data_IF_872449065417
#
_entry.id   IF_872449065417
#
_cell.length_a   1.000
_cell.length_b   1.000
_cell.length_c   1.000
_cell.angle_alpha   90.00
_cell.angle_beta   90.00
_cell.angle_gamma   90.00
#
_symmetry.space_group_name_H-M   'P 1'
#
loop_
_entity.id
_entity.type
_entity.pdbx_description
1 polymer ?
#
# COMPACT_ATOMS: atom_id res chain seq x y z
N UNK A 1 60.83 -20.69 -18.44
CA UNK A 1 59.10 -20.57 -18.86
C UNK A 1 58.36 -19.89 -17.79
N UNK A 2 58.41 -18.88 -17.56
CA UNK A 2 56.90 -18.87 -16.19
C UNK A 2 55.57 -18.78 -17.22
N UNK A 3 54.91 -18.98 -16.25
CA UNK A 3 53.60 -19.62 -16.45
C UNK A 3 52.65 -18.23 -16.08
N UNK A 4 52.03 -17.73 -16.78
CA UNK A 4 51.26 -16.24 -16.10
C UNK A 4 50.06 -17.39 -15.84
N UNK A 5 49.51 -16.98 -14.75
CA UNK A 5 47.94 -17.42 -14.34
C UNK A 5 47.02 -16.10 -14.40
N UNK A 6 46.33 -16.70 -15.22
CA UNK A 6 45.13 -15.44 -15.80
C UNK A 6 44.23 -15.69 -14.96
N UNK A 7 43.82 -14.80 -13.60
CA UNK A 7 42.88 -14.67 -12.72
C UNK A 7 41.59 -13.94 -13.63
N UNK A 8 40.71 -14.86 -13.97
CA UNK A 8 39.30 -14.45 -14.63
C UNK A 8 38.86 -13.96 -13.29
N UNK A 9 38.45 -12.65 -13.04
CA UNK A 9 37.02 -11.86 -11.93
C UNK A 9 36.21 -12.02 -12.86
N UNK A 10 35.17 -13.30 -12.14
CA UNK A 10 34.24 -13.21 -12.36
C UNK A 10 33.02 -12.02 -11.91
N UNK A 11 32.81 -10.93 -12.18
CA UNK A 11 31.83 -10.14 -11.48
C UNK A 11 30.52 -10.45 -11.98
N UNK A 12 30.36 -11.01 -10.54
CA UNK A 12 28.56 -11.39 -10.32
C UNK A 12 28.18 -10.51 -10.61
N UNK A 13 27.11 -10.03 -11.84
CA UNK A 13 26.38 -9.24 -12.03
C UNK A 13 25.08 -9.40 -11.64
N UNK A 14 25.07 -8.65 -9.83
CA UNK A 14 23.45 -9.09 -9.75
C UNK A 14 22.25 -8.82 -9.99
N UNK A 15 21.92 -9.83 -10.55
CA UNK A 15 20.38 -9.47 -11.27
C UNK A 15 19.72 -8.70 -10.44
N UNK A 16 19.45 -7.71 -11.33
CA UNK A 16 18.51 -6.32 -10.86
C UNK A 16 17.37 -7.26 -10.22
N UNK A 17 16.94 -7.03 -9.14
CA UNK A 17 15.84 -7.98 -8.59
C UNK A 17 14.55 -7.40 -9.88
N UNK A 18 14.11 -8.11 -9.98
CA UNK A 18 12.81 -7.48 -11.00
C UNK A 18 11.53 -7.66 -9.77
N UNK A 19 11.35 -5.81 -9.90
CA UNK A 19 10.29 -5.95 -8.78
C UNK A 19 8.79 -6.01 -10.38
N UNK A 20 7.67 -5.92 -9.73
CA UNK A 20 6.10 -6.39 -10.15
C UNK A 20 5.60 -5.38 -9.13
N UNK A 21 4.67 -4.19 -10.35
CA UNK A 21 3.58 -4.02 -9.26
C UNK A 21 2.28 -4.70 -9.59
N UNK A 22 1.56 -4.86 -8.67
CA UNK A 22 -0.34 -5.72 -9.07
C UNK A 22 -0.90 -4.77 -8.80
N UNK A 23 -1.22 -4.53 -9.81
CA UNK A 23 -1.98 -2.66 -9.55
C UNK A 23 -4.15 -3.81 -10.17
N UNK A 24 -5.01 -3.20 -8.77
CA UNK A 24 -6.32 -3.91 -8.75
C UNK A 24 -7.02 -2.75 -9.99
N UNK A 25 -8.02 -2.87 -10.88
CA UNK A 25 -8.55 -2.08 -11.68
C UNK A 25 -9.81 -2.24 -11.32
N UNK A 26 -10.34 -1.27 -10.52
CA UNK A 26 -12.05 -1.60 -9.99
C UNK A 26 -13.11 -1.85 -11.12
N UNK A 27 -12.76 -0.94 -11.78
CA UNK A 27 -13.95 -0.81 -13.39
C UNK A 27 -13.90 -1.67 -14.52
N UNK A 28 -12.87 -2.32 -14.72
CA UNK A 28 -12.22 -3.54 -15.84
C UNK A 28 -12.81 -5.27 -14.69
N UNK A 29 -12.76 -5.43 -13.18
CA UNK A 29 -13.16 -6.23 -12.22
C UNK A 29 -11.74 -7.31 -12.54
N UNK A 30 -10.19 -6.96 -13.04
CA UNK A 30 -8.83 -7.26 -12.87
C UNK A 30 -8.33 -6.59 -12.30
N UNK A 31 -6.76 -7.99 -12.17
CA UNK A 31 -5.53 -6.97 -11.48
C UNK A 31 -4.30 -7.03 -12.97
N UNK A 32 -3.81 -6.26 -12.90
CA UNK A 32 -2.56 -5.74 -13.60
C UNK A 32 -1.17 -5.97 -13.08
N UNK A 33 -0.69 -7.24 -13.68
CA UNK A 33 0.53 -7.49 -13.15
C UNK A 33 1.67 -6.16 -14.27
N UNK A 34 2.79 -5.54 -13.87
CA UNK A 34 3.99 -4.22 -14.68
C UNK A 34 5.19 -5.00 -14.20
N UNK A 35 5.19 -5.53 -15.06
CA UNK A 35 7.16 -5.55 -14.86
C UNK A 35 7.48 -3.91 -14.86
N UNK A 36 8.30 -4.11 -13.82
CA UNK A 36 8.86 -2.78 -13.08
C UNK A 36 10.54 -2.21 -14.14
N UNK A 37 10.96 -3.20 -14.39
CA UNK A 37 12.47 -2.88 -15.26
C UNK A 37 12.01 -2.85 -16.78
N UNK A 38 11.11 -2.99 -17.21
CA UNK A 38 10.76 -3.06 -18.23
C UNK A 38 9.47 -2.16 -18.73
N UNK A 39 9.14 -1.35 -17.43
CA UNK A 39 7.35 -0.48 -17.77
C UNK A 39 6.53 -1.26 -18.62
N UNK A 40 5.87 -2.39 -18.83
CA UNK A 40 5.29 -2.92 -19.33
C UNK A 40 4.18 -4.04 -18.62
N UNK A 41 3.26 -3.92 -18.88
CA UNK A 41 1.93 -4.85 -18.35
C UNK A 41 2.70 -6.10 -18.80
N UNK A 42 2.57 -7.51 -17.93
CA UNK A 42 3.30 -8.49 -18.30
C UNK A 42 2.14 -9.72 -18.01
N UNK A 43 1.05 -9.15 -17.30
CA UNK A 43 -0.48 -10.06 -17.36
C UNK A 43 -1.62 -9.20 -16.73
N UNK A 44 -2.79 -9.76 -17.26
CA UNK A 44 -3.92 -9.28 -16.85
C UNK A 44 -4.93 -10.80 -16.26
N UNK A 45 -4.94 -10.63 -14.56
CA UNK A 45 -5.67 -11.79 -13.88
C UNK A 45 -7.16 -11.31 -13.17
N UNK A 46 -8.26 -11.95 -13.79
CA UNK A 46 -9.53 -11.66 -13.72
C UNK A 46 -9.48 -12.09 -12.11
N UNK A 47 -10.41 -11.47 -11.50
CA UNK A 47 -10.90 -11.53 -9.99
C UNK A 47 -12.23 -11.14 -9.95
N UNK A 48 -12.46 -9.90 -10.24
CA UNK A 48 -14.31 -10.00 -9.91
C UNK A 48 -14.16 -8.87 -8.78
N UNK A 49 -16.34 -8.49 -8.58
CA UNK A 49 -16.49 -7.66 -7.62
C UNK A 49 -15.98 -6.32 -7.18
N UNK A 50 -15.15 -5.38 -8.27
CA UNK A 50 -14.62 -4.45 -7.91
C UNK A 50 -13.54 -4.73 -7.11
N UNK A 51 -12.48 -5.07 -7.59
CA UNK A 51 -11.11 -4.83 -6.76
C UNK A 51 -10.99 -3.83 -6.03
N UNK A 52 -10.18 -3.73 -4.89
CA UNK A 52 -9.92 -2.26 -4.32
C UNK A 52 -8.47 -2.34 -3.74
N UNK A 53 -8.28 -2.87 -2.53
CA UNK A 53 -7.34 -3.16 -2.19
C UNK A 53 -6.30 -4.16 -2.22
N UNK A 54 -5.46 -4.05 -2.50
CA UNK A 54 -4.04 -5.37 -3.05
C UNK A 54 -2.90 -4.74 -1.92
N UNK A 55 -2.32 -6.47 -0.99
CA UNK A 55 -1.10 -6.58 -0.51
C UNK A 55 -0.40 -8.04 -1.12
N UNK A 56 0.94 -7.28 -1.15
CA UNK A 56 1.85 -8.74 -1.30
C UNK A 56 2.37 -8.92 0.06
N UNK A 57 2.43 -10.74 0.08
CA UNK A 57 3.25 -10.84 1.26
C UNK A 57 4.90 -10.53 1.22
N UNK A 58 5.88 -10.41 2.04
CA UNK A 58 6.97 -9.89 2.16
C UNK A 58 7.83 -10.47 1.28
N UNK A 59 7.61 -12.33 1.36
CA UNK A 59 8.33 -13.09 0.27
C UNK A 59 7.96 -13.12 -1.07
N UNK A 60 6.72 -12.69 -1.34
CA UNK A 60 6.55 -12.67 -2.97
C UNK A 60 6.05 -13.71 -3.07
N UNK A 61 5.27 -14.47 -2.52
CA UNK A 61 4.17 -15.22 -3.30
C UNK A 61 2.78 -15.59 -3.21
N UNK A 62 2.78 -14.59 -2.38
CA UNK A 62 0.57 -14.48 -2.73
C UNK A 62 0.43 -12.51 -2.74
N UNK A 63 -0.57 -12.40 -3.51
CA UNK A 63 -0.76 -11.12 -3.52
C UNK A 63 -2.61 -11.48 -3.17
N UNK A 64 -2.94 -10.79 -2.20
CA UNK A 64 -4.18 -10.95 -1.56
C UNK A 64 -4.95 -9.51 -1.96
N UNK A 65 -5.98 -9.76 -2.82
CA UNK A 65 -6.80 -8.51 -3.41
C UNK A 65 -8.56 -8.46 -2.63
N UNK A 66 -8.91 -7.13 -2.15
CA UNK A 66 -10.44 -7.20 -1.72
C UNK A 66 -11.19 -7.18 -2.54
N UNK A 67 -11.96 -7.78 -3.14
CA UNK A 67 -13.03 -7.21 -3.71
C UNK A 67 -14.69 -6.90 -2.81
N UNK A 68 -14.84 -5.32 -2.82
CA UNK A 68 -16.25 -5.16 -1.82
C UNK A 68 -17.57 -5.90 -2.62
N UNK A 69 -17.58 -5.63 -3.70
CA UNK A 69 -19.00 -6.16 -4.15
C UNK A 69 -19.40 -7.32 -3.52
N UNK A 70 -18.23 -8.59 -4.36
CA UNK A 70 -17.72 -9.91 -4.02
C UNK A 70 -17.72 -10.21 -2.29
N UNK A 71 -17.82 -9.10 -1.36
CA UNK A 71 -17.31 -9.50 -0.52
C UNK A 71 -16.37 -10.83 0.19
N UNK A 72 -15.37 -10.64 -0.57
CA UNK A 72 -14.14 -11.56 -0.87
C UNK A 72 -12.67 -10.94 -0.99
N UNK A 73 -11.87 -11.60 -0.68
CA UNK A 73 -10.29 -11.26 -0.79
C UNK A 73 -10.29 -12.67 -1.50
N UNK A 74 -9.69 -12.11 -2.34
CA UNK A 74 -9.10 -13.09 -3.91
C UNK A 74 -7.62 -13.16 -3.40
N UNK A 75 -7.19 -14.61 -3.03
CA UNK A 75 -5.87 -15.17 -3.19
C UNK A 75 -5.06 -15.16 -4.60
N UNK A 76 -4.30 -14.63 -4.76
CA UNK A 76 -3.11 -14.83 -6.42
C UNK A 76 -2.00 -15.23 -5.52
N UNK A 77 -1.41 -16.41 -6.34
CA UNK A 77 -0.21 -17.12 -6.23
C UNK A 77 0.69 -16.44 -7.58
N UNK A 78 1.19 -14.91 -6.36
CA UNK A 78 1.99 -13.80 -7.38
C UNK A 78 3.29 -14.63 -8.61
N UNK A 79 4.04 -15.66 -7.98
CA UNK A 79 4.85 -16.18 -8.93
C UNK A 79 4.12 -16.70 -10.38
N UNK A 80 2.77 -17.93 -10.13
CA UNK A 80 1.99 -18.27 -11.38
C UNK A 80 1.11 -17.39 -12.12
N UNK A 81 0.64 -16.44 -11.16
CA UNK A 81 -0.25 -15.13 -11.51
C UNK A 81 -1.60 -16.00 -12.21
N UNK A 82 -1.99 -16.92 -10.90
CA UNK A 82 -3.26 -17.04 -10.40
C UNK A 82 -3.88 -17.37 -9.67
N UNK A 83 -4.92 -17.39 -9.66
CA UNK A 83 -6.08 -17.18 -7.86
C UNK A 83 -5.55 -18.68 -8.37
N UNK A 84 -5.59 -18.73 -6.80
CA UNK A 84 -5.54 -19.47 -5.93
C UNK A 84 -6.09 -20.40 -4.79
N UNK A 85 -7.11 -19.13 -4.07
CA UNK A 85 -8.17 -19.13 -3.36
C UNK A 85 -9.39 -17.77 -3.04
N UNK A 86 -10.06 -18.05 -2.56
CA UNK A 86 -10.89 -17.07 -2.20
C UNK A 86 -11.54 -17.13 -0.55
N UNK A 87 -11.64 -15.86 -0.17
CA UNK A 87 -12.12 -16.43 1.60
C UNK A 87 -13.07 -15.24 1.70
N UNK A 88 -14.05 -15.75 1.60
CA UNK A 88 -15.68 -14.39 2.17
C UNK A 88 -15.05 -14.00 3.46
N UNK A 89 -15.26 -12.70 3.60
CA UNK A 89 -14.79 -12.00 4.75
C UNK A 89 -16.38 -10.99 5.09
N UNK A 90 -17.40 -11.27 4.78
CA UNK A 90 -18.54 -10.22 4.74
C UNK A 90 -18.12 -8.80 4.53
N UNK A 91 -19.61 -8.10 5.13
CA UNK A 91 -19.24 -6.72 4.67
C UNK A 91 -18.81 -6.12 3.38
N UNK A 92 -17.49 -4.81 3.87
CA UNK A 92 -17.46 -4.16 2.52
C UNK A 92 -16.22 -4.15 2.96
N UNK A 93 -15.19 -5.45 2.37
CA UNK A 93 -13.74 -5.66 2.31
C UNK A 93 -13.19 -4.22 1.28
N UNK A 94 -11.90 -3.52 2.29
CA UNK A 94 -11.62 -2.04 1.52
C UNK A 94 -10.20 -2.20 1.98
N UNK A 95 -9.17 -1.78 2.65
CA UNK A 95 -8.05 -2.10 3.05
C UNK A 95 -7.47 -3.46 3.38
N UNK A 96 -6.21 -3.40 3.14
CA UNK A 96 -6.11 -5.07 3.28
C UNK A 96 -4.26 -4.71 3.55
N UNK A 97 -3.40 -5.41 4.80
CA UNK A 97 -2.15 -5.83 4.96
C UNK A 97 -2.06 -6.97 5.17
N UNK A 98 -0.60 -7.54 4.86
CA UNK A 98 -0.28 -8.73 5.07
C UNK A 98 0.54 -8.56 6.82
N UNK A 99 0.61 -9.41 7.31
CA UNK A 99 1.83 -9.58 8.57
C UNK A 99 3.45 -9.66 8.12
N UNK A 100 3.87 -9.06 8.99
CA UNK A 100 5.33 -9.17 8.35
C UNK A 100 6.01 -10.91 7.55
N UNK A 101 5.57 -11.75 8.89
CA UNK A 101 5.94 -13.14 8.49
C UNK A 101 5.10 -14.04 7.45
N UNK A 102 3.84 -13.51 6.60
CA UNK A 102 3.01 -13.84 5.82
C UNK A 102 1.98 -14.60 6.57
N UNK A 103 1.89 -15.01 8.26
CA UNK A 103 0.62 -15.85 8.76
C UNK A 103 -0.23 -15.41 8.26
N UNK A 104 -0.63 -13.63 8.88
CA UNK A 104 -2.05 -13.41 8.88
C UNK A 104 -2.10 -12.08 7.72
N UNK A 105 -3.46 -12.04 7.15
CA UNK A 105 -3.60 -11.26 6.16
C UNK A 105 -4.96 -10.46 7.24
N UNK A 106 -4.57 -8.70 6.97
CA UNK A 106 -6.05 -8.10 7.94
C UNK A 106 -6.34 -7.44 6.98
N UNK A 107 -8.01 -7.32 6.88
CA UNK A 107 -8.93 -6.90 5.90
C UNK A 107 -9.65 -5.99 6.62
N UNK A 108 -10.00 -4.81 6.55
CA UNK A 108 -10.45 -3.59 7.08
C UNK A 108 -12.22 -4.15 6.36
N UNK A 109 -12.93 -4.27 7.71
CA UNK A 109 -14.67 -4.25 7.17
C UNK A 109 -15.46 -3.15 7.07
N UNK A 110 -15.09 -2.24 6.32
CA UNK A 110 -16.05 -0.68 5.88
C UNK A 110 -17.49 -0.72 6.76
N UNK A 111 -18.10 -1.89 6.52
CA UNK A 111 -19.58 -1.60 7.26
C UNK A 111 -19.91 -2.10 8.55
N UNK A 112 -18.90 -2.85 9.39
CA UNK A 112 -18.77 -3.84 10.02
C UNK A 112 -18.08 -2.61 11.22
N UNK A 113 -17.39 -1.66 10.76
CA UNK A 113 -16.36 -1.19 12.20
C UNK A 113 -15.70 -2.14 12.54
N UNK A 114 -14.56 -2.71 11.69
CA UNK A 114 -13.90 -4.08 11.77
C UNK A 114 -13.15 -4.84 10.90
N UNK A 115 -12.01 -5.22 11.89
CA UNK A 115 -10.75 -5.53 11.06
C UNK A 115 -10.94 -6.88 11.03
N UNK A 116 -11.24 -7.53 9.86
CA UNK A 116 -10.73 -9.30 9.85
C UNK A 116 -9.64 -10.08 9.75
N UNK A 117 -9.29 -10.50 10.48
CA UNK A 117 -8.20 -11.52 10.73
C UNK A 117 -8.66 -12.69 9.77
N UNK A 118 -7.41 -12.92 8.86
CA UNK A 118 -7.55 -14.35 8.26
C UNK A 118 -6.39 -14.92 8.33
N UNK A 119 -6.53 -16.32 8.64
CA UNK A 119 -4.73 -16.98 8.54
C UNK A 119 -4.76 -17.36 7.05
N UNK A 120 -3.73 -16.81 6.22
CA UNK A 120 -3.12 -17.09 5.21
C UNK A 120 -2.64 -18.75 4.62
N UNK A 121 -2.70 -19.63 5.88
CA UNK A 121 -2.53 -20.83 5.22
C UNK A 121 -3.42 -21.72 5.44
N UNK A 122 -4.89 -21.28 6.16
CA UNK A 122 -6.13 -21.81 6.18
C UNK A 122 -7.09 -21.32 4.78
N UNK A 123 -6.48 -20.12 5.06
CA UNK A 123 -7.84 -19.09 3.82
C UNK A 123 -9.03 -19.21 4.22
N UNK A 124 -9.08 -18.87 5.92
CA UNK A 124 -9.98 -18.46 6.20
C UNK A 124 -10.06 -17.90 7.33
N UNK A 125 -10.99 -16.64 7.58
CA UNK A 125 -11.58 -15.72 8.69
C UNK A 125 -10.96 -16.41 10.00
N UNK A 126 -10.16 -16.14 11.26
CA UNK A 126 -9.81 -16.64 12.43
C UNK A 126 -10.28 -15.29 13.58
N UNK A 127 -10.61 -14.38 12.83
CA UNK A 127 -10.90 -13.15 14.20
C UNK A 127 -11.31 -12.26 13.09
N UNK A 128 -12.33 -10.89 14.39
CA UNK A 128 -12.42 -10.32 13.76
C UNK A 128 -12.35 -8.79 15.19
N UNK A 129 -11.99 -8.01 15.00
CA UNK A 129 -11.51 -6.74 16.06
C UNK A 129 -12.16 -5.56 15.52
N UNK A 130 -12.84 -5.14 16.65
CA UNK A 130 -13.60 -3.90 16.76
C UNK A 130 -12.78 -2.69 16.60
N UNK A 131 -13.28 -1.95 15.82
CA UNK A 131 -12.03 -0.52 15.33
C UNK A 131 -13.17 0.76 15.66
N UNK A 132 -12.62 1.99 15.13
CA UNK A 132 -13.72 3.29 14.76
C UNK A 132 -14.49 2.66 13.32
N UNK A 133 -15.05 3.39 13.33
CA UNK A 133 -16.49 3.29 11.84
C UNK A 133 -15.65 3.63 10.73
N UNK A 134 -16.19 2.75 9.44
CA UNK A 134 -15.43 2.65 8.36
C UNK A 134 -14.16 2.89 8.31
N UNK A 135 -13.46 1.67 8.77
CA UNK A 135 -11.59 2.17 8.97
C UNK A 135 -11.77 1.07 7.22
N UNK A 136 -10.58 1.97 6.60
CA UNK A 136 -10.34 2.23 5.24
C UNK A 136 -8.90 1.85 5.35
N UNK A 137 -8.06 2.50 5.64
CA UNK A 137 -6.30 1.76 5.30
C UNK A 137 -5.74 1.12 6.37
N UNK A 138 -5.11 0.31 6.54
CA UNK A 138 -4.16 -0.72 7.45
C UNK A 138 -2.50 -1.02 7.10
N UNK A 139 -2.31 -0.80 8.60
CA UNK A 139 -0.36 -1.07 7.87
C UNK A 139 -0.35 -1.94 9.50
N UNK A 140 0.59 -2.70 9.16
CA UNK A 140 1.54 -3.72 10.28
C UNK A 140 2.88 -2.83 10.88
N UNK A 141 3.12 -3.02 11.61
CA UNK A 141 4.52 -2.49 11.98
C UNK A 141 5.53 -3.71 11.36
N UNK A 142 6.78 -2.90 11.00
CA UNK A 142 7.84 -4.30 11.06
C UNK A 142 7.74 -5.02 11.32
N UNK A 143 8.01 -4.95 12.83
CA UNK A 143 8.22 -6.02 14.12
C UNK A 143 6.73 -6.83 14.01
N UNK A 144 5.72 -6.47 13.12
CA UNK A 144 4.10 -7.35 13.36
C UNK A 144 3.97 -6.98 14.74
N UNK A 145 4.25 -6.52 15.51
CA UNK A 145 3.61 -6.29 17.04
C UNK A 145 2.43 -5.34 16.88
N UNK A 146 2.10 -4.47 16.15
CA UNK A 146 1.29 -3.29 16.33
C UNK A 146 0.57 -3.23 14.46
N UNK A 147 -0.88 -3.64 14.65
CA UNK A 147 -1.52 -3.33 12.68
C UNK A 147 -2.71 -1.83 13.57
N UNK A 148 -2.20 -0.67 12.82
CA UNK A 148 -2.61 0.41 12.47
C UNK A 148 -4.22 0.28 11.46
N UNK A 149 -5.35 0.67 12.46
CA UNK A 149 -6.74 1.38 11.33
C UNK A 149 -7.12 2.37 11.30
N UNK A 150 -6.67 3.12 9.63
CA UNK A 150 -7.32 4.29 9.35
C UNK A 150 -9.45 4.43 9.43
N UNK A 151 -9.65 4.91 10.60
CA UNK A 151 -11.11 4.24 10.91
C UNK A 151 -11.84 6.01 10.14
N UNK A 152 -12.26 6.03 9.19
CA UNK A 152 -12.59 7.09 8.58
C UNK A 152 -13.81 8.34 8.93
N UNK A 153 -14.59 7.71 9.53
CA UNK A 153 -15.90 8.42 10.48
C UNK A 153 -16.46 8.75 11.50
N UNK A 154 -14.73 8.31 12.12
CA UNK A 154 -14.28 8.45 13.43
C UNK A 154 -13.57 9.14 13.58
N UNK A 155 -12.82 9.93 11.97
CA UNK A 155 -11.40 11.05 12.08
C UNK A 155 -10.44 10.48 13.31
N UNK A 156 -10.27 9.00 13.12
CA UNK A 156 -9.25 8.42 14.55
C UNK A 156 -8.27 7.54 13.19
N UNK A 157 -7.23 6.95 13.54
CA UNK A 157 -6.41 5.77 13.85
C UNK A 157 -6.65 5.07 15.30
N UNK A 158 -6.55 3.71 14.82
CA UNK A 158 -7.00 2.85 15.72
C UNK A 158 -5.62 1.75 15.81
N UNK A 159 -5.19 1.46 16.68
CA UNK A 159 -3.90 0.94 17.13
C UNK A 159 -3.93 -0.35 17.89
N UNK A 160 -3.73 -1.48 17.22
CA UNK A 160 -3.85 -2.96 17.64
C UNK A 160 -2.80 -3.36 18.48
N UNK A 161 -2.61 -4.36 18.87
CA UNK A 161 -2.03 -5.61 19.31
C UNK A 161 -2.65 -6.69 18.57
N UNK A 162 -1.40 -7.07 17.66
CA UNK A 162 -1.35 -8.05 17.18
C UNK A 162 -1.56 -9.65 17.41
N UNK A 163 -1.01 -9.91 18.73
CA UNK A 163 -0.94 -10.80 19.52
C UNK A 163 -2.03 -11.35 20.55
N UNK A 164 -2.40 -10.23 21.27
CA UNK A 164 -3.66 -10.26 22.02
C UNK A 164 -5.15 -10.24 21.22
N UNK A 165 -4.76 -8.84 19.93
CA UNK A 165 -6.01 -8.53 19.04
C UNK A 165 -6.79 -7.55 19.43
N UNK A 166 -6.32 -6.70 20.98
CA UNK A 166 -6.90 -5.74 21.75
C UNK A 166 -6.54 -4.68 21.04
N UNK A 167 -6.72 -3.58 21.35
CA UNK A 167 -6.69 -2.20 21.35
C UNK A 167 -6.16 -1.82 22.19
N UNK A 168 -5.17 -0.90 21.81
CA UNK A 168 -3.65 -0.22 22.37
C UNK A 168 -4.10 1.25 22.90
N UNK A 169 -4.51 1.56 21.53
CA UNK A 169 -5.13 3.49 21.72
C UNK A 169 -5.55 3.61 20.34
N UNK A 170 -6.19 4.74 20.43
CA UNK A 170 -6.96 5.89 19.28
C UNK A 170 -6.81 7.18 19.82
N UNK A 171 -6.02 7.26 18.02
CA UNK A 171 -5.51 8.47 18.23
C UNK A 171 -6.16 9.27 16.94
N UNK A 172 -6.91 10.47 17.82
CA UNK A 172 -7.77 11.64 17.14
C UNK A 172 -6.60 12.22 15.90
N UNK A 173 -6.79 12.27 14.45
CA UNK A 173 -6.06 13.04 13.49
C UNK A 173 -7.24 14.02 12.83
N UNK A 174 -6.76 14.35 11.55
CA UNK A 174 -7.27 15.44 10.71
C UNK A 174 -8.93 14.52 10.38
N UNK A 175 -9.85 15.25 9.34
CA UNK A 175 -10.59 14.72 9.28
C UNK A 175 -10.72 13.82 7.83
N UNK A 176 -11.56 12.37 8.25
CA UNK A 176 -11.46 11.56 7.45
C UNK A 176 -10.47 10.66 7.16
N UNK A 177 -9.38 10.30 7.73
CA UNK A 177 -8.47 9.54 7.41
C UNK A 177 -8.38 8.33 6.39
N UNK A 178 -7.49 8.32 5.46
CA UNK A 178 -8.27 6.99 5.01
C UNK A 178 -6.91 5.71 4.18
N UNK A 179 -5.08 6.66 3.71
CA UNK A 179 -3.90 5.70 3.62
C UNK A 179 -3.56 6.46 5.00
N UNK A 180 -3.21 4.71 5.65
CA UNK A 180 -2.22 4.80 6.55
C UNK A 180 -0.82 4.26 5.86
N UNK A 181 0.23 5.19 7.06
CA UNK A 181 1.63 3.88 6.10
C UNK A 181 2.41 4.11 7.56
N UNK A 182 3.43 2.93 7.76
CA UNK A 182 4.14 3.35 8.87
C UNK A 182 5.63 3.36 8.37
N UNK A 183 6.56 4.17 9.44
CA UNK A 183 8.09 4.05 8.94
C UNK A 183 8.63 3.21 8.97
N UNK A 184 10.21 2.83 8.29
CA UNK A 184 11.04 1.68 8.27
C UNK A 184 11.08 0.98 9.65
N UNK A 185 11.17 1.56 10.56
CA UNK A 185 11.45 1.56 12.03
C UNK A 185 10.51 1.35 12.75
N UNK A 186 9.68 1.83 12.68
CA UNK A 186 8.02 1.42 13.50
C UNK A 186 7.66 2.61 14.13
N UNK A 187 8.09 3.30 14.22
CA UNK A 187 8.39 4.57 15.36
C UNK A 187 6.79 5.72 14.63
N UNK A 188 6.59 6.19 13.38
CA UNK A 188 6.06 6.91 12.93
C UNK A 188 5.11 6.44 11.94
N UNK A 189 3.60 6.73 12.04
CA UNK A 189 2.80 6.46 11.23
C UNK A 189 2.46 8.19 10.38
N UNK A 190 1.93 7.57 9.38
CA UNK A 190 1.30 9.01 8.61
C UNK A 190 0.18 8.62 7.85
N UNK A 191 -0.93 9.24 8.18
CA UNK A 191 -2.34 9.45 7.41
C UNK A 191 -2.58 10.10 6.74
N UNK A 192 -3.34 10.33 5.76
CA UNK A 192 -3.99 11.29 4.54
C UNK A 192 -5.64 11.20 4.96
N UNK A 193 -5.72 12.92 5.34
CA UNK A 193 -6.79 13.01 5.96
C UNK A 193 -7.87 13.67 4.93
N UNK A 194 -8.94 13.29 4.05
CA UNK A 194 -9.52 13.21 2.89
C UNK A 194 -10.03 14.46 3.00
N UNK A 195 -10.57 14.69 4.42
CA UNK A 195 -11.93 15.63 5.01
C UNK A 195 -10.69 17.32 4.77
N UNK A 196 -9.42 16.97 5.99
CA UNK A 196 -9.08 18.64 6.04
C UNK A 196 -7.89 18.49 5.50
N UNK A 197 -7.41 17.99 3.65
CA UNK A 197 -6.37 18.06 3.23
C UNK A 197 -5.29 17.95 3.78
N UNK A 198 -5.09 17.07 4.62
CA UNK A 198 -3.70 17.30 5.15
C UNK A 198 -2.70 15.74 5.50
N UNK A 199 -1.60 15.47 5.97
CA UNK A 199 -1.54 14.22 6.65
C UNK A 199 -1.27 14.18 8.23
N UNK A 200 -1.86 13.75 8.70
CA UNK A 200 -1.17 13.29 10.46
C UNK A 200 -0.21 12.64 10.43
N UNK A 201 0.62 13.10 11.23
CA UNK A 201 1.90 12.21 11.75
C UNK A 201 1.50 12.07 13.21
N UNK A 202 1.99 10.96 13.41
CA UNK A 202 1.28 9.94 14.92
C UNK A 202 2.84 8.93 15.39
N UNK A 203 3.03 9.38 16.60
CA UNK A 203 3.80 8.84 17.52
C UNK A 203 3.22 7.14 17.55
N UNK A 204 3.77 6.13 16.99
CA UNK A 204 2.88 5.38 17.30
C UNK A 204 3.25 4.16 18.91
N UNK A 205 4.27 4.66 19.44
CA UNK A 205 4.98 4.30 20.49
C UNK A 205 3.84 4.67 22.10
N UNK A 206 3.43 6.50 22.00
CA UNK A 206 2.61 7.14 22.75
C UNK A 206 1.28 6.87 21.91
N UNK A 207 0.96 6.63 21.01
CA UNK A 207 -0.49 6.71 20.25
C UNK A 207 -0.74 8.25 20.84
N UNK A 208 -0.17 9.12 20.03
CA UNK A 208 -0.56 10.52 19.47
C UNK A 208 -0.20 11.15 18.45
N UNK A 209 -0.54 11.83 18.29
CA UNK A 209 -0.54 13.03 16.86
C UNK A 209 0.33 13.53 17.06
N UNK A 210 1.73 14.12 16.74
CA UNK A 210 3.09 14.62 17.00
C UNK A 210 3.41 15.58 15.97
N UNK A 211 2.70 15.60 14.71
CA UNK A 211 2.54 17.01 13.64
C UNK A 211 1.52 16.66 12.40
N UNK A 212 1.53 17.86 11.71
CA UNK A 212 0.68 17.72 10.76
C UNK A 212 1.36 18.45 9.33
N UNK A 213 0.89 18.13 7.91
CA UNK A 213 1.47 18.59 6.77
C UNK A 213 0.44 18.82 6.28
N UNK A 214 -0.09 20.38 5.74
CA UNK A 214 -0.89 20.61 4.85
C UNK A 214 -0.58 20.01 3.54
N UNK A 215 -1.56 19.72 2.74
CA UNK A 215 -1.21 18.97 1.21
C UNK A 215 -2.19 19.27 0.12
N UNK A 216 -2.27 18.93 -1.09
CA UNK A 216 -3.38 18.93 -2.07
C UNK A 216 -5.07 18.58 -1.93
N UNK A 217 -5.81 18.62 -2.59
CA UNK A 217 -6.97 18.17 -2.46
C UNK A 217 -7.48 16.95 -2.00
N UNK A 218 -8.15 16.29 -1.14
CA UNK A 218 -8.76 15.00 -1.10
C UNK A 218 -7.29 14.35 -1.11
N UNK A 219 -6.59 14.05 -0.18
CA UNK A 219 -5.27 13.20 -0.22
C UNK A 219 -5.35 11.62 0.08
N UNK A 220 -5.03 10.66 -0.55
CA UNK A 220 -5.85 9.44 -0.24
C UNK A 220 -4.94 8.57 0.62
N UNK A 221 -3.32 8.25 -0.14
CA UNK A 221 -2.42 7.62 0.48
C UNK A 221 -1.38 8.36 0.50
N UNK A 222 -0.07 7.92 1.12
CA UNK A 222 0.86 7.76 1.55
C UNK A 222 2.12 6.78 1.44
N UNK A 223 3.51 7.56 0.93
CA UNK A 223 4.54 6.69 0.43
C UNK A 223 5.58 7.56 1.34
N UNK A 224 6.67 6.30 1.39
CA UNK A 224 7.56 7.12 2.32
C UNK A 224 8.95 6.55 1.47
N UNK A 225 9.35 7.40 1.64
CA UNK A 225 11.51 7.02 0.45
C UNK A 225 12.24 8.66 0.26
N UNK A 226 13.42 7.93 0.49
CA UNK A 226 14.67 9.24 0.68
C UNK A 226 14.09 10.16 1.56
N UNK A 227 13.72 10.65 3.03
CA UNK A 227 13.44 11.19 4.45
C UNK A 227 12.47 11.94 3.44
N UNK A 228 11.52 11.22 2.68
CA UNK A 228 10.12 12.15 1.86
C UNK A 228 8.91 11.63 1.98
N UNK A 229 7.44 11.99 2.47
CA UNK A 229 6.22 11.61 2.34
C UNK A 229 6.13 12.16 0.64
N UNK A 230 5.35 11.59 0.32
CA UNK A 230 5.18 11.79 -1.17
C UNK A 230 3.00 11.26 -0.93
N UNK A 231 2.44 11.89 -1.54
CA UNK A 231 0.88 12.25 -0.67
C UNK A 231 0.21 11.96 -2.45
N UNK A 232 -0.96 11.24 -2.87
CA UNK A 232 -1.70 11.11 -3.57
C UNK A 232 -2.88 12.23 -3.34
N UNK A 233 -3.27 13.62 -4.25
CA UNK A 233 -3.85 14.12 -4.24
C UNK A 233 -5.40 14.23 -5.14
N UNK A 234 -6.36 13.38 -4.52
CA UNK A 234 -6.58 12.50 -5.61
C UNK A 234 -7.70 13.69 -6.60
N UNK A 235 -8.01 14.95 -6.06
CA UNK A 235 -8.66 15.92 -7.06
C UNK A 235 -8.10 17.26 -7.53
N UNK A 236 -6.50 17.02 -7.38
CA UNK A 236 -5.76 18.08 -8.22
C UNK A 236 -4.84 17.20 -9.38
N UNK A 237 -4.94 16.02 -9.15
CA UNK A 237 -4.19 15.00 -10.14
C UNK A 237 -2.99 15.08 -9.72
N UNK A 238 -1.86 15.06 -8.29
CA UNK A 238 -0.89 15.50 -8.25
C UNK A 238 -0.52 14.80 -7.01
N UNK A 239 1.09 14.74 -6.71
CA UNK A 239 1.44 13.99 -5.68
C UNK A 239 2.08 15.29 -4.74
N UNK A 240 2.07 15.23 -3.38
CA UNK A 240 2.48 16.17 -2.66
C UNK A 240 3.73 15.71 -2.13
N UNK A 241 4.25 16.55 -2.06
CA UNK A 241 6.22 16.18 -1.64
C UNK A 241 6.37 16.53 0.03
N UNK A 242 6.45 15.97 0.62
CA UNK A 242 6.90 16.90 1.91
C UNK A 242 8.26 16.32 3.01
N UNK A 243 9.20 16.95 3.38
CA UNK A 243 9.96 16.92 4.11
C UNK A 243 10.20 16.20 5.66
N UNK A 244 10.32 14.44 6.00
CA UNK A 244 9.94 13.98 7.41
C UNK A 244 10.26 14.67 8.13
N UNK A 245 11.85 15.31 8.11
CA UNK A 245 12.18 15.73 9.77
C UNK A 245 11.39 17.08 9.94
N UNK A 246 10.86 18.02 8.71
CA UNK A 246 10.96 18.90 9.09
C UNK A 246 9.40 19.33 9.42
N UNK A 247 8.44 18.70 8.26
CA UNK A 247 6.87 18.32 8.18
C UNK A 247 6.80 19.13 7.36
N UNK A 248 8.10 19.96 6.05
CA UNK A 248 7.71 21.27 4.96
C UNK A 248 7.62 20.64 4.05
N UNK A 249 6.55 21.13 3.47
CA UNK A 249 6.28 21.23 2.01
C UNK A 249 7.16 21.59 1.05
N UNK A 250 7.71 20.80 -0.13
CA UNK A 250 8.84 20.35 -0.89
C UNK A 250 8.11 20.63 -1.82
N UNK A 251 7.57 19.36 -2.66
CA UNK A 251 7.38 20.17 -4.54
C UNK A 251 5.50 19.52 -4.66
N UNK A 252 4.78 19.71 -5.60
CA UNK A 252 4.00 19.38 -6.06
C UNK A 252 4.40 18.73 -7.62
N UNK A 253 3.73 17.48 -7.95
CA UNK A 253 4.30 16.54 -8.88
C UNK A 253 2.77 16.34 -9.60
N UNK A 254 2.66 16.58 -11.09
CA UNK A 254 1.81 16.41 -11.49
C UNK A 254 1.60 15.09 -12.71
N UNK A 255 0.50 14.18 -11.94
CA UNK A 255 0.46 12.51 -12.76
C UNK A 255 -0.57 12.58 -13.33
N UNK A 256 -1.28 11.54 -13.39
CA UNK A 256 -2.24 11.28 -13.92
C UNK A 256 -3.59 11.85 -13.23
N UNK A 257 -4.55 11.59 -13.65
CA UNK A 257 -6.35 11.90 -12.98
C UNK A 257 -6.62 10.72 -11.98
N UNK A 258 -7.33 11.58 -10.62
CA UNK A 258 -7.76 11.36 -9.62
C UNK A 258 -6.54 9.61 -9.51
N UNK A 259 -5.66 9.92 -8.64
CA UNK A 259 -4.46 9.49 -8.22
C UNK A 259 -5.40 8.96 -6.75
N UNK A 260 -4.76 7.41 -6.38
CA UNK A 260 -4.85 7.06 -5.51
C UNK A 260 -3.81 6.13 -4.50
N UNK A 261 -3.61 5.10 -5.19
CA UNK A 261 -2.55 4.24 -4.19
C UNK A 261 -1.36 4.31 -4.68
N UNK A 262 0.06 4.24 -3.92
CA UNK A 262 1.37 4.89 -3.86
C UNK A 262 1.78 4.07 -2.99
N UNK A 263 2.94 3.51 -3.62
CA UNK A 263 4.02 2.78 -2.61
C UNK A 263 5.22 3.11 -3.85
N UNK A 264 6.10 3.30 -2.60
CA UNK A 264 7.72 3.20 -2.94
C UNK A 264 8.71 1.86 -3.51
N UNK A 265 9.75 2.15 -4.16
CA UNK A 265 10.24 0.80 -4.71
C UNK A 265 10.96 0.23 -3.61
N UNK A 266 11.49 -0.74 -3.48
CA UNK A 266 12.51 -1.36 -2.08
C UNK A 266 13.97 -0.79 -2.32
N UNK A 267 14.35 0.06 -3.24
CA UNK A 267 15.12 0.61 -2.77
C UNK A 267 14.78 2.25 -2.74
N UNK A 268 14.22 2.48 -2.71
CA UNK A 268 13.00 3.88 -2.56
C UNK A 268 13.77 5.37 -3.33
N UNK A 269 14.23 4.00 -4.92
CA UNK A 269 14.54 5.28 -6.00
C UNK A 269 13.10 5.58 -6.69
N UNK A 270 12.37 4.88 -6.61
CA UNK A 270 10.78 5.21 -7.42
C UNK A 270 9.50 5.10 -6.84
N UNK A 271 8.80 6.11 -6.75
CA UNK A 271 7.25 5.99 -6.47
C UNK A 271 6.64 5.61 -7.48
N UNK A 272 5.41 4.53 -7.33
CA UNK A 272 4.36 4.37 -8.16
C UNK A 272 3.19 4.96 -7.85
N UNK A 273 1.99 5.28 -8.83
CA UNK A 273 1.23 6.10 -8.54
C UNK A 273 0.03 5.07 -9.00
N UNK A 274 -0.79 4.68 -9.31
CA UNK A 274 -2.36 4.71 -9.51
C UNK A 274 -3.29 5.28 -9.63
N UNK A 275 -3.47 5.95 -10.97
CA UNK A 275 -4.21 6.88 -11.65
C UNK A 275 -5.90 6.71 -11.96
N UNK A 276 -6.62 6.38 -11.10
CA UNK A 276 -7.68 5.96 -11.33
C UNK A 276 -8.50 6.19 -12.94
N UNK A 277 -8.74 7.73 -12.81
CA UNK A 277 -9.65 8.07 -13.97
C UNK A 277 -8.24 7.90 -14.87
N UNK A 278 -7.22 7.99 -15.26
CA UNK A 278 -6.01 8.43 -16.61
C UNK A 278 -5.87 6.58 -17.06
N UNK A 279 -5.94 5.69 -16.18
CA UNK A 279 -6.25 4.16 -15.99
C UNK A 279 -4.70 4.05 -16.90
N UNK A 280 -3.51 4.39 -15.58
CA UNK A 280 -2.14 4.45 -15.83
C UNK A 280 -2.17 4.46 -14.39
N UNK A 281 -0.16 3.63 -14.91
CA UNK A 281 0.31 3.77 -13.29
C UNK A 281 1.51 4.98 -13.78
N UNK A 282 1.40 5.89 -12.87
CA UNK A 282 2.59 6.65 -13.08
C UNK A 282 3.95 6.16 -12.47
N UNK A 283 5.11 6.36 -12.71
CA UNK A 283 6.32 6.23 -12.25
C UNK A 283 7.28 7.48 -11.88
N UNK A 284 7.33 7.99 -10.85
CA UNK A 284 8.07 9.00 -10.15
C UNK A 284 9.58 8.44 -10.27
N UNK A 285 10.54 9.59 -10.19
CA UNK A 285 12.09 9.11 -9.60
C UNK A 285 11.96 10.08 -8.30
N UNK A 286 11.96 9.38 -7.31
CA UNK A 286 12.26 10.11 -5.88
C UNK A 286 12.95 11.04 -5.41
N UNK A 287 14.31 10.91 -6.11
CA UNK A 287 15.08 12.38 -5.88
C UNK A 287 15.22 13.56 -6.51
N UNK A 288 14.70 13.12 -8.04
CA UNK A 288 14.33 14.15 -9.15
C UNK A 288 13.24 14.75 -9.06
N UNK A 289 12.60 13.99 -8.35
CA UNK A 289 11.06 14.78 -8.39
C UNK A 289 10.11 15.16 -8.97
N UNK A 290 10.13 14.01 -10.28
CA UNK A 290 9.49 13.98 -11.58
C UNK A 290 9.14 12.92 -12.03
N UNK A 291 7.93 12.73 -12.89
CA UNK A 291 7.74 11.17 -13.78
C UNK A 291 8.55 11.59 -14.55
N UNK A 292 8.50 10.39 -14.96
CA UNK A 292 10.25 9.56 -15.98
C UNK A 292 9.13 8.16 -16.67
N UNK A 293 7.99 7.83 -16.32
CA UNK A 293 7.53 7.08 -16.95
C UNK A 293 5.70 7.02 -16.74
N UNK A 294 4.50 6.37 -17.41
CA UNK A 294 3.80 6.04 -17.75
C UNK A 294 3.32 4.63 -18.10
N UNK A 295 2.65 4.11 -17.36
CA UNK A 295 2.39 2.31 -18.08
C UNK A 295 0.42 2.15 -18.01
N UNK A 296 -0.25 2.40 -19.36
CA UNK A 296 -1.24 1.91 -19.13
C UNK A 296 -1.38 0.75 -18.69
N UNK A 297 -2.90 0.64 -17.45
CA UNK A 297 -2.98 -0.73 -16.91
C UNK A 297 -4.91 -0.63 -17.87
N UNK A 298 -5.65 -1.84 -16.62
CA UNK A 298 -6.63 -1.93 -16.63
C UNK A 298 -7.83 -0.34 -16.22
N UNK A 299 -9.17 -0.74 -16.43
CA UNK A 299 -10.22 0.36 -15.97
C UNK A 299 -10.23 0.95 -14.57
N UNK A 300 -9.48 1.56 -13.68
CA UNK A 300 -10.63 2.46 -12.81
C UNK A 300 -9.12 1.74 -12.00
N UNK A 301 -7.80 2.15 -12.06
CA UNK A 301 -6.72 1.44 -11.12
C UNK A 301 -6.52 2.09 -9.37
N UNK A 302 -6.74 1.52 -8.47
CA UNK A 302 -6.96 1.87 -7.52
C UNK A 302 -5.34 1.57 -6.67
N UNK A 303 -4.97 0.24 -6.68
CA UNK A 303 -3.49 -0.49 -5.99
C UNK A 303 -3.79 -0.03 -4.88
N UNK A 304 -4.05 0.21 -3.86
CA UNK A 304 -4.76 0.48 -2.61
C UNK A 304 -3.98 -0.34 -1.55
N UNK A 305 -2.99 -0.10 -1.08
CA UNK A 305 -2.38 -1.31 -0.08
C UNK A 305 -0.46 -1.25 -0.71
N UNK A 306 -0.17 -2.25 0.10
CA UNK A 306 1.54 -2.97 -0.53
C UNK A 306 0.85 -3.44 -1.52
N UNK A 307 1.31 -2.60 -2.69
CA UNK A 307 0.79 -3.76 -4.34
C UNK A 307 2.18 -4.57 -4.92
N UNK A 308 3.40 -4.01 -4.50
CA UNK A 308 4.69 -4.02 -4.93
C UNK A 308 5.27 -5.32 -4.78
N UNK A 309 5.59 -6.69 -5.62
CA UNK A 309 6.35 -7.63 -5.59
C UNK A 309 7.30 -7.54 -5.15
N UNK A 310 8.31 -8.32 -4.50
CA UNK A 310 9.72 -7.74 -4.33
C UNK A 310 10.10 -9.55 -4.80
N UNK A 311 11.13 -9.77 -6.09
CA UNK A 311 11.48 -10.93 -6.54
C UNK A 311 13.14 -11.28 -5.64
N UNK A 312 13.13 -12.14 -5.09
CA UNK A 312 14.40 -12.17 -4.47
C UNK A 312 15.51 -12.88 -5.36
#
# INVERSE_FOLDING_TARGET
>A
VRAIALVALLASLGAARAEEAFVTNQLSDDLTVVDLATSKPVATIAIGGKPAGVAVSNDGRFAYVTSPDAKAVTVVDAPARKVVGRVDVGGGPLGIAVAPDGAMVYVADWYAAAVRVIDAREQRVVASIAVGASPSGLAVTPDGLLLLSADRDDDSVSIIDTASRELRGIVKVGSRPFGVTIDADGKRAYTANVGTNDVSVIDVATAREIGRVHVGLRPYAVALAQGRGFVTDQYDGKVSVFDLATLQPVKRITVGDYPEGIEATADGKRILVANWESNTLSMIDAAELKVIGEVKVGDGPRAFGAFLRRTE
#
